data_IF_461954510631
#
_entry.id   IF_461954510631
#
_cell.length_a   1.000
_cell.length_b   1.000
_cell.length_c   1.000
_cell.angle_alpha   90.00
_cell.angle_beta   90.00
_cell.angle_gamma   90.00
#
_symmetry.space_group_name_H-M   'P 1'
#
loop_
_entity.id
_entity.type
_entity.pdbx_description
1 polymer ?
#
# COMPACT_ATOMS: atom_id res chain seq x y z
N UNK A 1 13.23 -10.75 18.13
CA UNK A 1 13.49 -9.46 17.49
C UNK A 1 14.21 -8.49 18.03
N UNK A 2 15.12 -7.59 17.88
CA UNK A 2 15.74 -6.19 18.73
C UNK A 2 16.89 -5.96 18.41
N UNK A 3 17.61 -4.62 19.04
CA UNK A 3 18.41 -4.18 18.22
C UNK A 3 19.13 -4.53 17.44
N UNK A 4 19.71 -6.18 17.93
CA UNK A 4 20.68 -6.94 17.08
C UNK A 4 20.24 -7.21 15.44
N UNK A 5 18.87 -7.34 15.47
CA UNK A 5 18.20 -7.56 14.27
C UNK A 5 18.85 -6.45 12.96
N UNK A 6 19.02 -5.11 13.37
CA UNK A 6 18.88 -4.04 12.75
C UNK A 6 20.51 -4.20 11.55
N UNK A 7 21.10 -5.36 12.27
CA UNK A 7 22.14 -5.73 11.56
C UNK A 7 22.70 -5.85 9.81
N UNK A 8 23.06 -5.54 8.95
CA UNK A 8 23.11 -5.71 7.75
C UNK A 8 23.25 -6.85 7.27
N UNK A 9 23.92 -7.77 7.91
CA UNK A 9 24.23 -9.11 7.84
C UNK A 9 22.47 -9.44 7.28
N UNK A 10 21.74 -9.71 8.10
CA UNK A 10 20.45 -10.19 7.97
C UNK A 10 19.57 -9.88 7.33
N UNK A 11 19.79 -8.36 6.44
CA UNK A 11 18.93 -8.14 5.47
C UNK A 11 17.44 -7.71 5.47
N UNK A 12 16.85 -7.62 6.41
CA UNK A 12 15.12 -7.81 7.04
C UNK A 12 14.69 -6.44 6.37
N UNK A 13 15.33 -5.55 6.68
CA UNK A 13 14.86 -4.05 5.90
C UNK A 13 14.50 -4.43 4.17
N UNK A 14 14.97 -5.41 3.85
CA UNK A 14 14.58 -5.99 2.21
C UNK A 14 12.93 -6.30 2.16
N UNK A 15 12.61 -6.37 3.48
CA UNK A 15 11.00 -6.50 3.34
C UNK A 15 10.28 -5.40 3.25
N UNK A 16 10.54 -4.46 4.20
CA UNK A 16 10.11 -2.99 4.55
C UNK A 16 10.27 -2.18 2.70
N UNK A 17 11.31 -2.22 2.39
CA UNK A 17 11.84 -2.00 1.02
C UNK A 17 10.95 -2.36 -0.20
N UNK A 18 10.86 -3.92 -0.42
CA UNK A 18 9.96 -4.18 -1.30
C UNK A 18 8.73 -3.56 -1.37
N UNK A 19 7.83 -3.71 -0.20
CA UNK A 19 6.98 -3.39 -0.08
C UNK A 19 6.49 -2.03 -0.19
N UNK A 20 7.52 -1.12 0.42
CA UNK A 20 7.64 0.30 0.08
C UNK A 20 7.56 0.59 -1.48
N UNK A 21 8.68 -0.11 -2.06
CA UNK A 21 8.47 0.28 -3.64
C UNK A 21 7.26 0.09 -4.22
N UNK A 22 6.64 -1.57 -4.15
CA UNK A 22 5.37 -2.04 -4.50
C UNK A 22 4.48 -1.33 -4.55
N UNK A 23 3.91 -0.75 -3.37
CA UNK A 23 2.82 -0.05 -2.46
C UNK A 23 2.50 1.50 -3.28
N UNK A 24 3.53 2.04 -3.88
CA UNK A 24 3.72 3.16 -4.42
C UNK A 24 2.99 3.48 -5.91
N UNK A 25 2.67 2.17 -6.65
CA UNK A 25 2.34 2.26 -8.08
C UNK A 25 0.98 2.90 -7.99
N UNK A 26 -0.07 2.37 -6.93
CA UNK A 26 -1.30 2.83 -7.21
C UNK A 26 -1.45 3.54 -5.36
N UNK A 27 -1.68 4.62 -5.81
CA UNK A 27 -1.96 5.83 -4.33
C UNK A 27 -2.89 4.71 -3.30
N UNK A 28 -3.08 4.55 -2.10
CA UNK A 28 -3.78 3.80 -1.21
C UNK A 28 -5.00 4.74 -1.08
N UNK A 29 -4.88 6.18 -1.20
CA UNK A 29 -5.32 7.20 -0.79
C UNK A 29 -6.97 7.33 -1.98
N UNK A 30 -6.44 6.82 -3.48
CA UNK A 30 -7.52 6.99 -4.14
C UNK A 30 -8.33 5.51 -4.11
N UNK A 31 -7.95 4.80 -3.91
CA UNK A 31 -8.60 3.28 -3.09
C UNK A 31 -9.65 3.48 -1.84
N UNK A 32 -9.30 4.70 -0.99
CA UNK A 32 -10.33 4.57 0.04
C UNK A 32 -10.46 5.67 0.02
N UNK A 33 -10.66 6.55 -0.96
CA UNK A 33 -11.86 7.52 -1.77
C UNK A 33 -13.16 6.82 -2.12
N UNK A 34 -12.61 5.92 -3.45
CA UNK A 34 -13.38 5.39 -4.17
C UNK A 34 -14.57 3.84 -3.32
N UNK A 35 -13.79 3.17 -2.17
CA UNK A 35 -14.86 2.73 -1.02
C UNK A 35 -15.63 3.27 -0.26
N UNK A 36 -14.93 5.17 0.06
CA UNK A 36 -16.08 5.70 0.89
C UNK A 36 -16.78 6.03 0.63
N UNK A 37 -16.65 6.41 -1.35
CA UNK A 37 -17.97 6.88 -2.01
C UNK A 37 -19.15 5.86 -2.26
N UNK A 38 -18.49 4.36 -2.63
CA UNK A 38 -19.78 3.15 -2.32
C UNK A 38 -20.05 3.43 -1.39
N UNK A 39 -19.67 3.51 0.25
CA UNK A 39 -19.91 3.35 1.22
C UNK A 39 -20.92 4.18 1.37
N UNK A 40 -20.87 5.52 1.23
CA UNK A 40 -21.39 6.76 1.60
C UNK A 40 -22.66 6.91 0.53
N UNK A 41 -22.50 7.11 -0.76
CA UNK A 41 -23.57 7.05 -1.52
C UNK A 41 -24.44 5.68 -2.41
N UNK A 42 -23.56 4.67 -2.55
CA UNK A 42 -24.08 3.73 -3.18
C UNK A 42 -23.50 3.07 -4.25
N UNK A 43 -22.79 4.26 -4.49
CA UNK A 43 -22.51 4.37 -6.53
C UNK A 43 -20.89 3.26 -6.36
N UNK A 44 -21.26 2.41 -7.27
CA UNK A 44 -19.81 1.27 -7.76
C UNK A 44 -19.02 2.93 -8.46
N UNK A 45 -18.22 1.82 -8.39
CA UNK A 45 -16.55 2.24 -9.03
C UNK A 45 -16.75 2.12 -10.71
N UNK A 46 -16.51 3.48 -11.05
CA UNK A 46 -16.09 3.13 -12.53
C UNK A 46 -14.83 2.43 -13.09
N UNK A 47 -14.55 1.68 -13.62
CA UNK A 47 -13.53 0.70 -14.29
C UNK A 47 -12.63 1.75 -14.78
N UNK A 48 -10.98 2.27 -14.32
CA UNK A 48 -10.21 2.48 -14.50
C UNK A 48 -9.03 1.90 -14.79
N UNK A 49 -8.01 2.24 -15.64
CA UNK A 49 -6.50 0.89 -15.12
C UNK A 49 -5.66 1.42 -14.57
N UNK A 50 -5.61 2.79 -14.42
CA UNK A 50 -4.70 3.13 -12.99
C UNK A 50 -5.70 4.05 -12.52
N UNK A 51 -6.60 4.42 -11.15
CA UNK A 51 -6.73 5.44 -10.53
C UNK A 51 -5.97 5.97 -9.50
#
# INVERSE_FOLDING_TARGET
MGARSATQAYGFDRFWRNVRTHTLHNPAEYKKRTVGAFVLTGEFPVPAMYR
#
